data_IF_977614947367
#
_entry.id   IF_977614947367
#
_cell.length_a   1.000
_cell.length_b   1.000
_cell.length_c   1.000
_cell.angle_alpha   90.00
_cell.angle_beta   90.00
_cell.angle_gamma   90.00
#
_symmetry.space_group_name_H-M   'P 1'
#
loop_
_entity.id
_entity.type
_entity.pdbx_description
1 polymer ?
#
# COMPACT_ATOMS: atom_id res chain seq x y z
N UNK A 1 -2.23 -7.15 44.58
CA UNK A 1 -1.36 -5.58 44.35
C UNK A 1 -1.14 -6.01 42.80
N UNK A 2 -1.87 -4.76 42.26
CA UNK A 2 -2.15 -4.57 40.84
C UNK A 2 -0.50 -3.98 40.13
N UNK A 3 0.17 -4.78 39.26
CA UNK A 3 1.25 -4.70 38.80
C UNK A 3 0.79 -3.54 37.68
N UNK A 4 1.47 -2.35 37.66
CA UNK A 4 0.65 -1.48 36.72
C UNK A 4 0.76 -1.74 35.03
N UNK A 5 0.18 -1.43 34.60
CA UNK A 5 0.08 -0.41 32.84
C UNK A 5 0.88 -0.18 32.43
N UNK A 6 2.34 -0.30 31.91
CA UNK A 6 3.73 0.28 31.99
C UNK A 6 4.74 -0.33 30.86
N UNK A 7 3.81 -1.07 29.73
CA UNK A 7 4.94 -1.10 28.70
C UNK A 7 4.02 -0.36 27.12
N UNK A 8 3.42 0.88 27.04
CA UNK A 8 3.02 1.17 26.20
C UNK A 8 4.66 2.00 25.26
N UNK A 9 5.69 1.31 25.17
CA UNK A 9 6.57 1.42 24.84
C UNK A 9 6.91 1.94 23.38
N UNK A 10 7.52 3.19 23.40
CA UNK A 10 7.08 3.99 22.47
C UNK A 10 8.84 3.00 21.19
N UNK A 11 8.94 1.91 21.65
CA UNK A 11 9.51 0.69 21.01
C UNK A 11 9.30 -0.30 21.59
N UNK A 12 8.71 -1.38 21.01
CA UNK A 12 8.47 -2.85 21.35
C UNK A 12 9.57 -3.57 20.30
N UNK A 13 10.39 -4.59 20.36
CA UNK A 13 10.79 -5.27 19.50
C UNK A 13 10.11 -5.10 18.14
N UNK A 14 11.00 -4.85 17.07
CA UNK A 14 10.15 -4.77 15.63
C UNK A 14 9.37 -5.72 15.31
N UNK A 15 7.77 -6.00 14.49
CA UNK A 15 7.43 -6.72 14.66
C UNK A 15 7.79 -7.63 13.12
N UNK A 16 8.12 -8.54 12.99
CA UNK A 16 8.72 -9.45 11.90
C UNK A 16 7.45 -9.84 11.06
N UNK A 17 7.47 -8.75 9.93
CA UNK A 17 6.24 -9.28 8.72
C UNK A 17 6.21 -10.01 8.01
N UNK A 18 6.16 -11.25 7.64
CA UNK A 18 5.92 -11.95 6.48
C UNK A 18 5.54 -12.32 5.44
N UNK A 19 3.89 -11.72 5.66
CA UNK A 19 3.66 -10.99 4.29
C UNK A 19 2.94 -9.33 4.22
N UNK A 20 2.09 -9.39 3.42
CA UNK A 20 1.29 -8.20 3.40
C UNK A 20 0.06 -8.84 3.02
N UNK A 21 -0.95 -8.63 3.06
CA UNK A 21 -2.35 -8.45 2.82
C UNK A 21 -2.79 -7.35 2.22
N UNK A 22 -3.81 -7.39 1.52
CA UNK A 22 -4.11 -5.94 0.38
C UNK A 22 -5.90 -6.43 0.29
N UNK A 23 -6.66 -5.17 0.73
CA UNK A 23 -7.69 -5.44 0.86
C UNK A 23 -8.40 -4.02 0.04
N UNK A 24 -9.70 -4.28 -0.87
CA UNK A 24 -9.97 -2.97 -1.51
C UNK A 24 -11.58 -3.58 -0.82
N UNK A 25 -12.22 -2.34 -0.64
CA UNK A 25 -13.84 -2.40 -0.09
C UNK A 25 -13.76 -3.23 1.07
N UNK A 26 -12.60 -3.93 1.90
CA UNK A 26 -13.30 -4.91 2.61
C UNK A 26 -12.90 -6.13 2.20
N UNK A 27 -13.20 -6.54 0.75
CA UNK A 27 -12.23 -7.76 0.17
C UNK A 27 -11.10 -7.89 -0.03
N UNK A 28 -10.44 -9.70 0.99
CA UNK A 28 -9.01 -9.74 0.72
C UNK A 28 -8.91 -9.73 -0.95
N UNK A 29 -7.73 -9.07 -1.43
CA UNK A 29 -7.49 -9.18 -2.97
C UNK A 29 -6.65 -10.17 -2.86
N UNK A 30 -5.71 -10.04 -2.06
CA UNK A 30 -4.39 -11.26 -1.53
C UNK A 30 -3.16 -10.43 -1.05
N UNK A 31 -2.36 -11.82 -0.91
CA UNK A 31 -1.46 -11.92 0.26
C UNK A 31 -0.14 -11.43 -1.06
N UNK A 32 0.64 -10.71 -0.45
CA UNK A 32 1.46 -10.32 -1.11
C UNK A 32 3.11 -10.48 -0.71
N UNK A 33 4.05 -10.72 -1.37
CA UNK A 33 5.16 -11.34 -0.77
C UNK A 33 6.43 -9.98 -0.83
N UNK A 34 5.86 -9.23 -1.04
CA UNK A 34 6.51 -7.16 -1.42
C UNK A 34 5.33 -6.07 -1.29
N UNK A 35 5.53 -5.50 -1.02
CA UNK A 35 4.85 -3.87 -1.22
C UNK A 35 6.13 -3.00 -1.05
N UNK A 36 6.04 -2.03 -1.81
CA UNK A 36 6.63 -0.79 -2.33
C UNK A 36 5.75 0.45 -2.79
N UNK A 37 6.65 1.17 -2.23
CA UNK A 37 5.80 3.09 -2.73
C UNK A 37 5.01 3.34 -1.49
N UNK A 38 4.83 2.88 -0.39
CA UNK A 38 4.12 3.38 0.89
C UNK A 38 4.98 4.04 1.21
N UNK A 39 4.92 5.49 0.98
CA UNK A 39 5.20 6.63 1.35
C UNK A 39 5.03 7.67 1.22
N UNK A 40 5.46 8.84 1.68
CA UNK A 40 5.22 10.33 2.34
C UNK A 40 6.22 11.16 1.94
N UNK A 41 6.10 12.21 0.97
CA UNK A 41 7.28 13.06 1.48
C UNK A 41 6.30 14.81 0.90
N UNK A 42 7.80 15.39 1.72
CA UNK A 42 6.49 16.53 1.89
C UNK A 42 7.81 17.49 0.85
N UNK A 43 6.81 18.19 0.33
CA UNK A 43 7.91 19.10 -0.86
C UNK A 43 8.17 20.25 0.19
N UNK A 44 9.87 21.27 -0.20
CA UNK A 44 9.96 22.11 0.36
C UNK A 44 10.41 23.42 -0.18
N UNK A 45 10.37 24.29 0.18
CA UNK A 45 10.46 25.52 -0.84
C UNK A 45 11.70 26.20 0.03
N UNK A 46 13.37 26.83 -0.21
CA UNK A 46 14.02 27.54 0.16
C UNK A 46 13.72 28.68 0.42
N UNK A 47 13.78 29.49 1.24
CA UNK A 47 13.75 30.92 1.34
C UNK A 47 14.73 31.43 2.41
N UNK A 48 15.91 32.46 1.65
CA UNK A 48 17.12 32.75 2.13
C UNK A 48 16.63 34.35 2.30
N UNK A 49 16.69 34.44 3.83
CA UNK A 49 16.25 35.89 4.20
C UNK A 49 17.39 36.50 4.39
N UNK A 50 17.39 38.33 3.79
CA UNK A 50 18.84 39.20 4.01
C UNK A 50 19.04 39.27 5.46
N UNK A 51 19.96 39.29 5.57
CA UNK A 51 20.37 39.31 7.05
C UNK A 51 20.79 38.16 8.33
N UNK A 52 19.87 37.19 7.83
CA UNK A 52 19.69 36.20 8.61
C UNK A 52 21.08 35.14 7.66
N UNK A 53 22.21 34.85 8.78
CA UNK A 53 23.57 34.21 8.01
C UNK A 53 22.59 32.56 8.65
N UNK A 54 22.56 32.19 10.15
CA UNK A 54 22.01 31.16 10.31
C UNK A 54 21.58 30.23 10.44
N UNK A 55 20.29 30.16 9.27
CA UNK A 55 19.85 29.12 8.28
C UNK A 55 18.76 29.63 7.49
N UNK A 56 18.52 28.35 7.01
CA UNK A 56 17.18 28.80 5.32
C UNK A 56 15.97 28.35 5.80
N UNK A 57 15.12 29.40 5.41
CA UNK A 57 13.45 28.82 5.55
C UNK A 57 13.12 27.43 4.98
N UNK A 58 12.73 26.53 5.80
CA UNK A 58 12.34 25.70 4.56
C UNK A 58 10.24 25.86 4.53
N UNK A 59 9.95 26.26 3.69
CA UNK A 59 8.42 26.14 3.29
C UNK A 59 7.70 24.83 2.93
N UNK A 60 6.32 24.42 3.63
CA UNK A 60 5.25 23.26 3.71
C UNK A 60 5.06 23.67 2.20
N UNK A 61 5.67 22.46 1.12
CA UNK A 61 4.86 22.56 -0.35
C UNK A 61 3.71 21.54 -0.15
N UNK A 62 3.27 20.59 -1.15
CA UNK A 62 2.61 19.65 -1.32
C UNK A 62 2.98 18.07 -0.98
N UNK A 63 1.89 17.32 -0.01
CA UNK A 63 2.55 16.18 -0.07
C UNK A 63 2.54 15.39 -1.15
N UNK A 64 3.49 14.39 -1.80
CA UNK A 64 3.56 13.64 -2.54
C UNK A 64 3.58 12.60 -2.14
N UNK A 65 2.36 11.33 -2.84
CA UNK A 65 2.01 10.01 -2.76
C UNK A 65 2.29 8.92 -3.70
N UNK A 66 3.91 8.23 -3.80
CA UNK A 66 3.79 7.56 -4.96
C UNK A 66 3.11 6.42 -5.13
N UNK A 67 2.95 5.71 -6.69
CA UNK A 67 2.25 4.89 -6.89
C UNK A 67 2.47 3.61 -5.74
N UNK A 68 1.63 2.66 -5.06
CA UNK A 68 2.20 1.55 -4.39
C UNK A 68 2.41 -0.01 -5.68
N UNK A 69 3.67 -0.58 -5.05
CA UNK A 69 3.70 -1.91 -6.32
C UNK A 69 3.74 -2.75 -5.38
N UNK A 70 2.57 -3.78 -5.77
CA UNK A 70 3.00 -5.21 -4.71
C UNK A 70 3.48 -6.04 -5.41
N UNK A 71 3.85 -6.93 -5.38
CA UNK A 71 4.70 -8.41 -6.12
C UNK A 71 4.22 -9.75 -5.32
N UNK A 72 3.48 -10.82 -5.95
CA UNK A 72 3.29 -11.87 -5.26
C UNK A 72 3.70 -12.91 -6.48
N UNK A 73 3.65 -14.15 -6.04
CA UNK A 73 3.26 -15.54 -6.73
C UNK A 73 2.44 -15.70 -7.38
N UNK A 74 1.78 -16.35 -8.51
CA UNK A 74 0.65 -17.30 -9.23
C UNK A 74 -0.43 -17.06 -7.84
N UNK A 75 -1.63 -17.04 -7.94
CA UNK A 75 -2.47 -17.78 -7.36
C UNK A 75 -3.54 -17.91 -8.36
N UNK A 76 -4.48 -19.15 -7.40
CA UNK A 76 -5.70 -19.38 -8.34
C UNK A 76 -7.15 -18.55 -7.97
N UNK A 77 -6.93 -17.37 -7.17
CA UNK A 77 -7.33 -16.38 -6.72
C UNK A 77 -7.88 -15.35 -7.82
N UNK A 78 -9.72 -15.59 -7.96
CA UNK A 78 -9.34 -14.41 -9.33
C UNK A 78 -9.89 -13.13 -8.62
N UNK A 79 -10.05 -12.93 -7.53
CA UNK A 79 -10.93 -11.19 -6.73
C UNK A 79 -10.08 -10.05 -7.44
N UNK A 80 -8.56 -10.68 -7.06
CA UNK A 80 -7.41 -9.52 -8.37
C UNK A 80 -8.18 -8.55 -9.77
N UNK A 81 -8.66 -9.85 -10.61
CA UNK A 81 -9.21 -9.40 -11.57
C UNK A 81 -10.46 -9.00 -11.26
N UNK A 82 -11.15 -9.90 -11.01
CA UNK A 82 -12.50 -9.44 -10.62
C UNK A 82 -12.57 -7.62 -10.15
N UNK A 83 -12.06 -7.28 -9.45
CA UNK A 83 -11.92 -6.11 -9.12
C UNK A 83 -11.43 -4.89 -10.34
N UNK A 84 -9.88 -5.26 -10.86
CA UNK A 84 -9.27 -4.77 -12.20
C UNK A 84 -10.83 -4.46 -13.27
N UNK A 85 -11.44 -5.73 -13.54
CA UNK A 85 -12.25 -5.50 -14.58
C UNK A 85 -13.60 -4.44 -14.30
N UNK A 86 -13.99 -4.28 -13.09
CA UNK A 86 -15.03 -2.90 -12.98
C UNK A 86 -14.37 -1.51 -13.46
N UNK A 87 -13.09 -1.76 -13.80
CA UNK A 87 -12.31 -0.63 -14.25
C UNK A 87 -11.65 -0.54 -15.88
N UNK A 88 -12.00 -2.03 -16.39
CA UNK A 88 -11.63 -2.19 -17.62
C UNK A 88 -12.68 -3.16 -18.76
N UNK A 89 -12.15 -3.16 -20.03
CA UNK A 89 -13.37 -3.71 -20.61
C UNK A 89 -14.74 -3.26 -20.44
N UNK A 90 -15.40 -4.86 -20.37
CA UNK A 90 -17.35 -4.39 -20.16
C UNK A 90 -17.74 -3.56 -18.83
N UNK A 91 -16.86 -3.83 -17.64
CA UNK A 91 -16.46 -3.36 -16.10
C UNK A 91 -16.56 -1.75 -16.30
N UNK A 92 -15.48 -0.89 -17.12
CA UNK A 92 -15.63 0.32 -17.63
C UNK A 92 -17.17 0.55 -18.14
N UNK A 93 -17.41 0.28 -18.94
CA UNK A 93 -18.52 0.63 -19.99
C UNK A 93 -19.72 0.68 -19.17
N UNK A 94 -20.04 -0.63 -18.32
CA UNK A 94 -20.87 -0.59 -17.68
C UNK A 94 -21.10 0.18 -16.40
N UNK A 95 -19.91 0.80 -16.13
CA UNK A 95 -19.30 2.20 -15.23
C UNK A 95 -19.58 3.61 -16.27
N UNK A 96 -20.25 3.85 -17.18
CA UNK A 96 -20.88 4.87 -17.76
C UNK A 96 -18.73 5.45 -18.17
N UNK A 97 -18.07 4.55 -18.55
CA UNK A 97 -16.05 4.88 -18.63
C UNK A 97 -16.03 5.81 -17.76
N UNK A 98 -16.52 5.51 -16.47
CA UNK A 98 -15.72 5.98 -15.06
C UNK A 98 -14.77 4.81 -14.53
N UNK A 99 -13.37 5.58 -14.54
CA UNK A 99 -12.89 4.93 -13.09
C UNK A 99 -13.21 4.66 -11.59
N UNK A 100 -13.93 3.48 -11.59
CA UNK A 100 -13.93 3.20 -9.92
C UNK A 100 -13.04 3.76 -9.26
N UNK A 101 -12.95 4.62 -8.18
CA UNK A 101 -12.66 4.60 -7.10
C UNK A 101 -12.69 3.99 -5.86
N UNK A 102 -11.87 2.90 -4.97
CA UNK A 102 -12.35 2.36 -4.23
C UNK A 102 -11.49 2.66 -2.63
N UNK A 103 -12.04 2.23 -1.83
CA UNK A 103 -11.24 2.17 -0.28
C UNK A 103 -9.81 1.19 -0.53
N UNK A 104 -8.60 1.21 0.29
CA UNK A 104 -8.03 0.15 0.17
C UNK A 104 -7.16 0.10 1.62
N UNK A 105 -6.78 -1.24 1.88
CA UNK A 105 -6.15 -1.66 3.16
C UNK A 105 -4.69 -2.17 2.75
N UNK A 106 -3.62 -1.52 3.60
CA UNK A 106 -2.38 -2.79 3.55
C UNK A 106 -2.19 -3.37 4.60
N UNK A 107 -1.78 -4.46 5.05
CA UNK A 107 -2.14 -5.34 6.15
C UNK A 107 -0.98 -5.62 6.38
N UNK A 108 -0.08 -5.62 7.53
CA UNK A 108 1.28 -6.44 7.82
C UNK A 108 0.51 -7.99 8.60
N UNK A 109 1.16 -8.40 8.29
CA UNK A 109 0.83 -9.88 8.54
C UNK A 109 1.88 -10.56 9.57
N UNK A 110 1.72 -11.59 10.52
CA UNK A 110 2.75 -12.31 11.53
C UNK A 110 3.18 -13.36 10.37
N UNK A 111 3.80 -14.33 11.04
CA UNK A 111 4.11 -15.60 10.90
C UNK A 111 3.38 -16.25 10.99
N UNK A 112 2.47 -16.47 11.79
CA UNK A 112 1.21 -17.02 12.45
C UNK A 112 -0.20 -16.56 11.85
N UNK A 113 -0.24 -15.63 10.67
CA UNK A 113 -1.14 -15.17 10.08
C UNK A 113 -1.88 -13.93 10.83
N UNK A 114 -1.92 -13.67 12.09
CA UNK A 114 -2.03 -12.40 13.17
C UNK A 114 -1.88 -11.17 12.02
N UNK A 115 -3.05 -10.06 12.07
CA UNK A 115 -2.78 -8.68 11.22
C UNK A 115 -2.43 -7.75 12.27
N UNK A 116 -1.05 -7.50 12.12
CA UNK A 116 -0.19 -6.57 13.09
C UNK A 116 -0.36 -5.40 12.67
N UNK A 117 -0.46 -4.52 11.77
CA UNK A 117 -0.61 -3.52 11.58
C UNK A 117 -1.17 -3.02 10.04
N UNK A 118 -2.21 -2.16 10.14
CA UNK A 118 -2.98 -1.71 8.81
C UNK A 118 -2.77 -0.25 8.55
N UNK A 119 -2.63 0.14 7.03
CA UNK A 119 -3.02 1.47 6.33
C UNK A 119 -3.98 1.54 5.71
N UNK A 120 -4.61 2.16 5.67
CA UNK A 120 -5.65 2.56 4.90
C UNK A 120 -6.10 3.13 4.10
N UNK A 121 -6.14 3.38 3.04
CA UNK A 121 -6.05 3.99 1.28
C UNK A 121 -7.32 4.78 0.61
N UNK A 122 -7.01 5.80 0.81
CA UNK A 122 -8.11 6.68 0.11
C UNK A 122 -7.84 6.78 -1.80
N UNK A 123 -9.45 6.60 -1.91
CA UNK A 123 -9.24 6.61 -3.25
C UNK A 123 -8.28 5.80 -4.29
N UNK A 124 -8.53 4.50 -4.09
CA UNK A 124 -7.46 3.94 -4.69
C UNK A 124 -7.91 3.44 -6.65
N UNK A 125 -7.25 3.00 -7.36
CA UNK A 125 -7.26 2.19 -8.40
C UNK A 125 -6.34 1.91 -8.91
N UNK A 126 -6.38 0.37 -10.02
CA UNK A 126 -5.52 -0.28 -10.44
C UNK A 126 -4.79 0.46 -11.54
N UNK A 127 -3.81 0.32 -11.71
CA UNK A 127 -2.53 1.44 -12.71
C UNK A 127 -2.55 0.65 -13.67
N UNK A 128 -1.88 -0.71 -13.39
CA UNK A 128 -1.21 -1.23 -14.25
C UNK A 128 -1.10 -3.12 -13.74
N UNK A 129 -1.19 -4.39 -14.03
CA UNK A 129 -1.18 -5.30 -13.77
C UNK A 129 0.08 -6.15 -14.66
N UNK A 130 1.23 -6.61 -14.23
CA UNK A 130 2.12 -8.01 -14.97
C UNK A 130 1.56 -8.76 -14.40
N UNK A 131 1.30 -10.12 -15.51
CA UNK A 131 1.38 -11.33 -15.67
C UNK A 131 3.27 -11.70 -14.97
N UNK A 132 3.22 -13.24 -15.01
CA UNK A 132 4.32 -13.93 -14.95
C UNK A 132 4.96 -13.88 -16.73
N UNK A 133 6.16 -13.92 -16.67
CA UNK A 133 6.97 -14.34 -17.92
C UNK A 133 7.22 -15.86 -17.73
N UNK A 134 6.83 -16.20 -18.95
CA UNK A 134 6.45 -17.75 -18.82
C UNK A 134 8.15 -18.28 -19.86
N UNK A 135 8.98 -18.79 -19.36
CA UNK A 135 9.79 -19.25 -20.06
C UNK A 135 10.40 -20.87 -19.28
N UNK A 136 10.12 -21.81 -20.91
CA UNK A 136 10.61 -23.30 -20.23
C UNK A 136 12.03 -23.45 -20.44
N UNK A 137 12.89 -22.75 -20.28
CA UNK A 137 14.25 -22.71 -20.46
C UNK A 137 14.82 -22.38 -18.99
N UNK A 138 14.08 -21.91 -18.04
CA UNK A 138 14.40 -21.41 -16.42
C UNK A 138 13.48 -22.00 -15.63
N UNK A 139 14.18 -21.91 -14.40
CA UNK A 139 13.53 -22.25 -13.56
C UNK A 139 13.31 -21.13 -12.75
N UNK A 140 12.25 -20.54 -13.05
CA UNK A 140 12.23 -18.95 -12.54
C UNK A 140 10.67 -18.78 -11.88
N UNK A 141 10.70 -17.98 -10.59
CA UNK A 141 9.46 -17.87 -9.55
C UNK A 141 8.26 -17.42 -10.30
N UNK A 142 7.35 -17.97 -10.93
CA UNK A 142 6.49 -17.27 -11.68
C UNK A 142 5.56 -16.33 -10.84
N UNK A 143 5.50 -15.07 -11.03
CA UNK A 143 5.25 -13.53 -10.18
C UNK A 143 4.50 -12.78 -10.72
N UNK A 144 3.64 -12.20 -10.45
CA UNK A 144 2.67 -10.72 -10.76
C UNK A 144 2.69 -10.11 -10.04
N UNK A 145 2.95 -8.75 -10.83
CA UNK A 145 3.19 -7.26 -10.10
C UNK A 145 1.94 -6.07 -10.28
N UNK A 146 1.12 -6.17 -8.96
CA UNK A 146 0.05 -5.23 -9.25
C UNK A 146 0.95 -3.42 -9.01
N UNK A 147 0.13 -2.39 -9.67
CA UNK A 147 0.42 -1.00 -9.63
C UNK A 147 -0.35 -0.23 -8.97
N UNK A 148 -1.33 0.68 -8.18
CA UNK A 148 -2.42 0.84 -7.91
C UNK A 148 -1.76 2.31 -7.48
N UNK A 149 -2.49 3.60 -7.64
CA UNK A 149 -2.78 4.84 -7.38
C UNK A 149 -3.57 5.20 -6.35
N UNK A 150 -3.46 6.23 -5.52
CA UNK A 150 -4.24 6.55 -4.41
C UNK A 150 -3.79 8.13 -3.81
N UNK A 151 -5.00 8.69 -2.97
CA UNK A 151 -5.03 9.69 -2.07
C UNK A 151 -4.39 10.31 -1.16
N UNK A 152 -3.41 9.45 -0.97
CA UNK A 152 -2.85 8.99 0.66
C UNK A 152 -3.22 7.83 1.51
N UNK A 153 -2.74 7.97 2.60
CA UNK A 153 -2.93 6.88 3.33
C UNK A 153 -3.00 7.03 4.64
N UNK A 154 -3.93 6.53 5.76
CA UNK A 154 -3.72 6.76 7.48
C UNK A 154 -3.21 5.45 7.87
N UNK A 155 -2.56 5.26 9.14
CA UNK A 155 -2.15 4.31 9.44
C UNK A 155 -2.95 4.12 10.97
N UNK A 156 -3.65 2.65 10.69
CA UNK A 156 -5.35 1.96 11.54
C UNK A 156 -4.29 0.86 12.30
N UNK A 157 -4.85 1.06 13.32
CA UNK A 157 -4.37 0.41 14.63
C UNK A 157 -5.52 -1.15 14.52
N UNK A 158 -5.25 -2.56 13.71
CA UNK A 158 -5.68 -3.29 13.82
C UNK A 158 -6.55 -3.56 15.24
N UNK A 159 -7.89 -3.74 15.25
CA UNK A 159 -8.54 -4.10 16.32
C UNK A 159 -8.34 -5.78 16.45
N UNK A 160 -8.16 -6.08 17.83
CA UNK A 160 -7.79 -7.17 18.68
C UNK A 160 -8.82 -8.14 18.47
#
# INVERSE_FOLDING_TARGET
>A
MSSPDSARLLGTEPPLASRFLFEVDGIEIGLFASVRGLAVSSQTEDVREGGQNGFVHHLPGRLEWPNIVFTRGVTQSDALFDWMNKTAGEGFAANQNKIARSTGAITAMSSEGARLRSWSLDSVFAVRWKGPDFDSSTDTLLSEELEVAHHGFRAANVAT
#
